data_IF_130429221834
#
_entry.id   IF_130429221834
#
_cell.length_a   1.000
_cell.length_b   1.000
_cell.length_c   1.000
_cell.angle_alpha   90.00
_cell.angle_beta   90.00
_cell.angle_gamma   90.00
#
_symmetry.space_group_name_H-M   'P 1'
#
loop_
_entity.id
_entity.type
_entity.pdbx_description
1 polymer ?
#
# COMPACT_ATOMS: atom_id res chain seq x y z
N UNK A 1 52.44 -42.16 29.27
CA UNK A 1 52.51 -42.24 27.64
C UNK A 1 51.30 -41.21 26.94
N UNK A 2 49.70 -41.99 27.47
CA UNK A 2 48.78 -41.54 26.26
C UNK A 2 48.16 -40.00 26.82
N UNK A 3 48.48 -39.48 28.13
CA UNK A 3 48.07 -38.41 28.78
C UNK A 3 48.60 -36.75 27.83
N UNK A 4 50.24 -37.20 27.77
CA UNK A 4 51.54 -35.93 27.22
C UNK A 4 51.03 -36.22 25.54
N UNK A 5 50.56 -36.67 24.51
CA UNK A 5 49.79 -37.20 23.48
C UNK A 5 48.81 -36.38 23.58
N UNK A 6 48.00 -36.42 24.35
CA UNK A 6 46.89 -35.67 24.60
C UNK A 6 46.58 -34.27 24.82
N UNK A 7 47.72 -34.25 24.91
CA UNK A 7 48.06 -32.40 25.97
C UNK A 7 48.46 -31.86 24.37
N UNK A 8 49.93 -32.87 23.43
CA UNK A 8 50.27 -32.18 22.49
C UNK A 8 49.53 -31.81 21.58
N UNK A 9 48.49 -32.79 21.40
CA UNK A 9 47.25 -32.84 20.08
C UNK A 9 46.27 -31.24 20.70
N UNK A 10 46.23 -30.78 22.08
CA UNK A 10 45.32 -30.44 22.59
C UNK A 10 45.98 -28.81 21.88
N UNK A 11 47.94 -28.73 22.34
CA UNK A 11 48.46 -27.63 21.99
C UNK A 11 48.49 -27.12 20.62
N UNK A 12 48.51 -28.48 19.79
CA UNK A 12 48.35 -28.33 18.14
C UNK A 12 47.22 -27.97 18.03
N UNK A 13 45.86 -28.34 18.17
CA UNK A 13 45.11 -27.90 17.89
C UNK A 13 44.65 -26.14 18.30
N UNK A 14 44.85 -25.92 19.26
CA UNK A 14 45.06 -24.71 19.83
C UNK A 14 45.84 -23.24 19.38
N UNK A 15 47.04 -24.16 18.81
CA UNK A 15 48.40 -23.58 17.61
C UNK A 15 47.21 -22.93 16.67
N UNK A 16 46.75 -23.98 15.84
CA UNK A 16 45.70 -23.65 14.70
C UNK A 16 44.85 -22.87 14.45
N UNK A 17 43.80 -22.88 15.72
CA UNK A 17 42.69 -21.83 16.24
C UNK A 17 43.53 -20.96 16.69
N UNK A 18 44.16 -20.28 16.70
CA UNK A 18 44.98 -19.13 16.99
C UNK A 18 45.81 -18.73 15.86
N UNK A 19 46.42 -19.65 15.38
CA UNK A 19 47.18 -19.07 14.23
C UNK A 19 45.93 -18.42 13.40
N UNK A 20 44.38 -19.00 13.01
CA UNK A 20 43.38 -18.07 12.17
C UNK A 20 42.90 -17.01 12.68
N UNK A 21 42.94 -16.84 13.99
CA UNK A 21 42.43 -15.48 14.88
C UNK A 21 43.11 -14.39 14.00
N UNK A 22 42.38 -13.36 13.46
CA UNK A 22 42.35 -12.62 12.22
C UNK A 22 43.09 -11.23 13.99
N UNK A 23 44.34 -11.43 14.34
CA UNK A 23 44.97 -10.00 15.03
C UNK A 23 44.14 -9.09 14.51
N UNK A 24 43.67 -8.20 15.03
CA UNK A 24 42.83 -6.45 14.69
C UNK A 24 41.62 -6.41 14.24
N UNK A 25 40.70 -7.45 14.45
CA UNK A 25 39.37 -7.20 14.62
C UNK A 25 38.70 -6.16 15.23
N UNK A 26 37.94 -5.42 14.80
CA UNK A 26 37.27 -4.41 15.67
C UNK A 26 35.89 -4.56 15.49
N UNK A 27 35.34 -5.16 14.55
CA UNK A 27 33.80 -5.17 14.24
C UNK A 27 33.33 -6.37 13.95
N UNK A 28 32.31 -7.39 14.31
CA UNK A 28 31.53 -8.22 13.84
C UNK A 28 31.79 -8.43 12.43
N UNK A 29 31.94 -7.79 11.88
CA UNK A 29 32.39 -7.55 10.33
C UNK A 29 33.25 -8.26 9.64
N UNK A 30 34.61 -7.98 10.56
CA UNK A 30 35.50 -8.75 10.48
C UNK A 30 35.63 -9.99 10.45
N UNK A 31 35.35 -10.45 11.39
CA UNK A 31 34.75 -12.17 11.05
C UNK A 31 34.42 -12.91 10.21
N UNK A 32 34.07 -12.14 8.93
CA UNK A 32 33.18 -12.67 7.79
C UNK A 32 34.06 -13.68 7.23
N UNK A 33 34.07 -14.39 6.71
CA UNK A 33 34.93 -15.33 5.18
C UNK A 33 35.16 -14.24 4.42
N UNK A 34 36.26 -14.46 3.36
CA UNK A 34 36.62 -13.49 2.62
C UNK A 34 35.84 -13.32 1.53
N UNK A 35 35.46 -14.56 1.10
CA UNK A 35 34.11 -14.59 -0.07
C UNK A 35 32.53 -14.06 0.53
N UNK A 36 32.21 -14.53 1.63
CA UNK A 36 31.16 -13.55 2.01
C UNK A 36 31.62 -11.59 1.82
N UNK A 37 33.05 -11.74 2.09
CA UNK A 37 32.89 -9.63 1.99
C UNK A 37 33.12 -10.00 0.88
N UNK A 38 33.19 -10.62 -0.44
CA UNK A 38 33.76 -10.36 -1.65
C UNK A 38 31.99 -10.02 -1.80
N UNK A 39 31.20 -10.76 -1.71
CA UNK A 39 29.97 -11.09 -1.88
C UNK A 39 29.01 -9.81 -1.80
N UNK A 40 29.50 -9.51 -0.51
CA UNK A 40 28.43 -8.23 0.26
C UNK A 40 28.95 -6.93 -0.54
N UNK A 41 30.16 -6.51 -1.28
CA UNK A 41 30.96 -6.16 -1.60
C UNK A 41 30.37 -5.69 -2.95
N UNK A 42 29.90 -7.04 -3.87
CA UNK A 42 29.68 -7.11 -5.57
C UNK A 42 27.87 -6.47 -5.08
N UNK A 43 27.34 -6.75 -4.41
CA UNK A 43 26.44 -6.27 -4.21
C UNK A 43 26.02 -4.85 -3.74
N UNK A 44 26.79 -4.43 -3.47
CA UNK A 44 26.42 -3.37 -2.58
C UNK A 44 27.39 -1.99 -4.05
N UNK A 45 28.49 -2.80 -4.68
CA UNK A 45 28.81 -2.56 -6.27
C UNK A 45 27.83 -2.24 -7.15
N UNK A 46 26.61 -3.53 -7.60
CA UNK A 46 25.84 -3.40 -8.09
C UNK A 46 24.28 -2.35 -7.80
N UNK A 47 24.55 -2.26 -6.16
CA UNK A 47 23.43 -0.82 -6.09
C UNK A 47 23.73 0.45 -6.46
N UNK A 48 25.47 0.47 -6.19
CA UNK A 48 26.07 1.92 -6.59
C UNK A 48 25.74 1.83 -8.17
N UNK A 49 25.88 1.04 -9.10
CA UNK A 49 26.26 0.98 -10.50
C UNK A 49 24.54 1.68 -10.79
N UNK A 50 23.56 0.83 -10.75
CA UNK A 50 22.46 0.97 -10.91
C UNK A 50 22.15 2.67 -10.58
N UNK A 51 22.89 3.15 -9.33
CA UNK A 51 22.34 4.41 -8.98
C UNK A 51 23.38 5.51 -9.59
N UNK A 52 24.33 5.27 -10.03
CA UNK A 52 25.25 5.91 -11.13
C UNK A 52 24.47 6.16 -12.43
N UNK A 53 23.71 5.05 -12.77
CA UNK A 53 23.15 4.94 -14.16
C UNK A 53 21.59 6.03 -14.26
N UNK A 54 21.23 5.29 -13.18
CA UNK A 54 19.96 6.68 -13.22
C UNK A 54 20.32 7.85 -12.86
N UNK A 55 21.61 8.61 -12.06
CA UNK A 55 21.88 9.92 -11.63
C UNK A 55 22.60 10.68 -13.27
N UNK A 56 22.85 9.32 -14.08
CA UNK A 56 23.60 10.12 -15.30
C UNK A 56 22.07 10.30 -16.30
N UNK A 57 20.98 9.17 -16.65
CA UNK A 57 19.99 9.63 -16.64
C UNK A 57 19.28 11.08 -16.60
N UNK A 58 19.63 10.87 -15.33
CA UNK A 58 18.51 12.29 -14.80
C UNK A 58 19.39 13.71 -15.18
N UNK A 59 20.73 13.72 -15.05
CA UNK A 59 21.77 14.24 -15.42
C UNK A 59 21.76 14.61 -16.85
N UNK A 60 21.66 13.56 -17.89
CA UNK A 60 21.30 13.66 -19.27
C UNK A 60 20.08 13.99 -19.91
N UNK A 61 18.82 14.07 -19.00
CA UNK A 61 17.44 14.61 -19.16
C UNK A 61 17.60 16.04 -19.13
N UNK A 62 18.35 16.44 -17.82
CA UNK A 62 18.56 17.70 -17.68
C UNK A 62 19.45 18.66 -18.31
N UNK A 63 20.34 17.77 -19.29
CA UNK A 63 21.14 18.56 -19.89
C UNK A 63 20.42 18.99 -21.48
N UNK A 64 19.55 18.06 -21.97
CA UNK A 64 19.14 17.78 -23.28
C UNK A 64 17.65 18.70 -23.05
N UNK A 65 16.92 19.46 -21.93
CA UNK A 65 16.13 20.17 -21.82
C UNK A 65 16.25 21.76 -22.13
N UNK A 66 16.89 21.68 -23.26
CA UNK A 66 17.23 23.18 -23.81
C UNK A 66 15.97 23.04 -25.17
N UNK A 67 15.20 22.02 -25.30
CA UNK A 67 13.69 21.57 -25.91
C UNK A 67 12.89 21.22 -24.63
N UNK A 68 11.50 21.73 -25.02
CA UNK A 68 10.68 21.75 -24.23
C UNK A 68 9.50 20.37 -24.36
N UNK A 69 10.23 19.17 -23.41
CA UNK A 69 9.32 17.88 -23.33
C UNK A 69 8.19 18.38 -22.60
N UNK A 70 6.95 18.27 -22.57
CA UNK A 70 5.39 18.02 -22.19
C UNK A 70 6.29 17.07 -20.44
N UNK A 71 5.72 17.25 -19.58
CA UNK A 71 5.99 16.75 -18.64
C UNK A 71 5.13 15.25 -18.53
N UNK A 72 3.76 15.23 -19.27
CA UNK A 72 3.27 14.31 -19.59
C UNK A 72 3.04 13.35 -20.40
N UNK A 73 4.65 13.44 -21.57
CA UNK A 73 5.17 12.31 -21.84
C UNK A 73 6.46 11.54 -21.43
N UNK A 74 6.53 12.43 -20.57
CA UNK A 74 7.66 11.72 -19.35
C UNK A 74 7.42 11.00 -18.24
N UNK A 75 6.20 11.00 -17.99
CA UNK A 75 5.01 10.25 -17.23
C UNK A 75 4.55 8.99 -17.98
N UNK A 76 4.13 8.99 -19.39
CA UNK A 76 3.77 7.85 -20.01
C UNK A 76 5.05 7.22 -20.11
N UNK A 77 5.65 7.52 -20.84
CA UNK A 77 7.37 6.95 -21.20
C UNK A 77 7.85 6.43 -19.45
N UNK A 78 7.90 6.89 -18.80
CA UNK A 78 8.13 6.06 -17.47
C UNK A 78 7.54 4.94 -16.74
N UNK A 79 5.89 5.00 -17.09
CA UNK A 79 4.76 3.85 -16.89
C UNK A 79 5.20 2.73 -18.35
N UNK A 80 5.45 3.14 -19.43
CA UNK A 80 5.71 1.96 -20.02
C UNK A 80 7.35 1.27 -20.13
N UNK A 81 8.35 2.07 -19.59
CA UNK A 81 9.62 1.44 -18.87
C UNK A 81 9.04 0.62 -17.68
N UNK A 82 8.47 0.97 -16.91
CA UNK A 82 7.86 0.55 -15.37
C UNK A 82 7.25 -0.70 -16.63
N UNK A 83 6.62 -1.40 -16.94
CA UNK A 83 5.60 -2.29 -17.39
C UNK A 83 6.60 -2.95 -18.56
N UNK A 84 7.01 -2.58 -19.19
CA UNK A 84 8.60 -3.47 -19.64
C UNK A 84 9.57 -4.18 -18.94
N UNK A 85 10.09 -2.89 -18.24
CA UNK A 85 10.92 -3.78 -16.73
C UNK A 85 9.84 -4.76 -16.34
N UNK A 86 8.70 -4.67 -15.62
CA UNK A 86 8.17 -5.64 -14.76
C UNK A 86 7.83 -6.76 -15.70
N UNK A 87 7.43 -6.83 -16.74
CA UNK A 87 7.16 -7.72 -17.88
C UNK A 87 8.42 -9.11 -18.28
N UNK A 88 9.47 -8.30 -18.64
CA UNK A 88 10.91 -8.48 -18.62
C UNK A 88 11.22 -9.66 -17.27
N UNK A 89 11.32 -8.97 -15.94
CA UNK A 89 11.48 -9.52 -15.13
C UNK A 89 10.68 -11.04 -14.78
N UNK A 90 9.54 -10.36 -15.30
CA UNK A 90 8.25 -11.91 -14.92
C UNK A 90 8.59 -12.30 -15.94
N UNK A 91 9.21 -12.83 -17.14
CA UNK A 91 9.57 -13.60 -18.10
C UNK A 91 10.40 -14.07 -17.81
N UNK A 92 11.40 -13.40 -17.36
CA UNK A 92 13.20 -14.13 -17.05
C UNK A 92 12.71 -15.22 -15.61
N UNK A 93 11.77 -15.07 -15.42
CA UNK A 93 11.52 -15.20 -13.99
C UNK A 93 10.81 -16.73 -14.27
N UNK A 94 9.89 -16.66 -15.14
CA UNK A 94 8.97 -18.06 -15.95
C UNK A 94 9.53 -18.18 -16.11
N UNK A 95 10.83 -18.21 -17.28
CA UNK A 95 11.72 -18.99 -17.94
C UNK A 95 12.79 -19.41 -17.27
N UNK A 96 13.05 -19.01 -16.09
CA UNK A 96 14.21 -19.47 -15.41
C UNK A 96 13.37 -21.06 -14.67
N UNK A 97 11.75 -20.57 -13.93
CA UNK A 97 11.52 -21.33 -13.40
C UNK A 97 10.85 -22.37 -14.12
N UNK A 98 10.66 -22.49 -15.48
CA UNK A 98 10.28 -23.43 -16.68
C UNK A 98 11.16 -24.02 -16.66
N UNK A 99 12.78 -23.72 -16.89
CA UNK A 99 14.03 -24.42 -16.88
C UNK A 99 14.24 -25.57 -15.67
N UNK A 100 13.97 -25.17 -14.70
CA UNK A 100 14.07 -25.62 -13.75
C UNK A 100 12.72 -26.87 -13.22
N UNK A 101 12.16 -26.53 -13.90
CA UNK A 101 10.37 -27.16 -14.08
C UNK A 101 11.27 -28.67 -15.20
N UNK A 102 11.62 -27.69 -16.07
CA UNK A 102 12.21 -29.04 -17.28
C UNK A 102 13.22 -29.91 -16.68
N UNK A 103 14.05 -29.60 -15.78
CA UNK A 103 14.88 -29.88 -14.94
C UNK A 103 14.64 -31.25 -14.03
N UNK A 104 13.78 -30.91 -13.46
CA UNK A 104 12.87 -31.60 -12.83
C UNK A 104 12.06 -32.79 -13.40
N UNK A 105 11.63 -32.64 -14.23
CA UNK A 105 11.01 -33.33 -15.25
C UNK A 105 12.04 -34.68 -15.81
N UNK A 106 13.25 -33.77 -16.43
CA UNK A 106 14.64 -35.07 -16.45
C UNK A 106 14.77 -35.72 -15.30
N UNK A 107 14.94 -35.84 -14.63
CA UNK A 107 15.25 -36.35 -13.19
C UNK A 107 14.52 -37.15 -12.97
N UNK A 108 12.90 -36.82 -13.34
CA UNK A 108 11.87 -37.74 -13.21
C UNK A 108 11.45 -39.31 -14.44
N UNK A 109 11.86 -38.13 -15.99
CA UNK A 109 11.66 -38.98 -17.14
C UNK A 109 13.04 -40.06 -17.39
N UNK A 110 14.02 -39.90 -17.43
CA UNK A 110 15.47 -40.03 -17.72
C UNK A 110 15.90 -41.10 -16.43
N UNK A 111 15.47 -42.09 -16.46
CA UNK A 111 16.01 -43.01 -15.16
C UNK A 111 17.51 -43.43 -14.48
N UNK A 112 17.84 -41.99 -14.20
CA UNK A 112 19.13 -42.72 -13.39
C UNK A 112 18.73 -42.40 -12.00
N UNK A 113 19.63 -43.79 -11.86
CA UNK A 113 20.43 -44.44 -10.92
C UNK A 113 20.09 -44.37 -9.14
N UNK A 114 19.11 -43.13 -8.73
CA UNK A 114 18.62 -42.75 -7.38
C UNK A 114 16.92 -42.77 -7.26
N UNK A 115 16.52 -44.32 -7.41
CA UNK A 115 14.81 -44.33 -7.40
C UNK A 115 14.54 -43.88 -6.03
N UNK A 116 15.26 -43.66 -4.64
CA UNK A 116 15.08 -42.47 -3.52
C UNK A 116 14.71 -41.42 -3.86
N UNK A 117 15.36 -40.69 -4.91
CA UNK A 117 15.37 -39.17 -5.20
C UNK A 117 14.27 -39.05 -5.85
N UNK A 118 13.86 -39.80 -6.48
CA UNK A 118 12.22 -39.88 -7.81
C UNK A 118 11.34 -39.80 -6.77
N UNK A 119 10.88 -40.79 -6.29
CA UNK A 119 9.83 -41.04 -5.06
C UNK A 119 9.72 -39.36 -4.09
N UNK A 120 11.02 -38.85 -3.77
CA UNK A 120 10.98 -37.83 -2.97
C UNK A 120 10.49 -36.54 -4.09
N UNK A 121 10.92 -36.87 -4.69
CA UNK A 121 10.25 -35.81 -5.97
C UNK A 121 8.88 -35.62 -6.30
N UNK A 122 8.63 -36.90 -6.50
CA UNK A 122 6.95 -37.47 -6.62
C UNK A 122 6.10 -36.78 -5.64
N UNK A 123 6.34 -37.35 -4.04
CA UNK A 123 5.77 -36.79 -3.29
C UNK A 123 5.21 -35.35 -2.51
N UNK A 124 6.65 -34.23 -3.37
CA UNK A 124 6.82 -32.92 -2.90
C UNK A 124 6.12 -32.45 -3.83
N UNK A 125 6.09 -32.93 -5.11
CA UNK A 125 5.33 -32.42 -6.13
C UNK A 125 3.89 -32.58 -5.72
N UNK A 126 3.24 -33.67 -5.61
CA UNK A 126 1.95 -34.13 -5.29
C UNK A 126 1.51 -33.06 -3.79
N UNK A 127 1.96 -32.51 -2.99
CA UNK A 127 1.98 -32.07 -1.86
C UNK A 127 1.75 -30.65 -2.55
N UNK A 128 3.01 -30.14 -3.42
CA UNK A 128 2.76 -28.70 -4.10
C UNK A 128 1.60 -28.44 -4.84
N UNK A 129 0.80 -30.02 -5.34
CA UNK A 129 -0.34 -29.94 -6.45
C UNK A 129 -1.79 -29.44 -5.61
N UNK A 130 -1.50 -30.38 -4.22
CA UNK A 130 -2.27 -30.55 -2.94
C UNK A 130 -2.70 -29.21 -2.74
N UNK A 131 -1.31 -28.27 -2.58
CA UNK A 131 -1.55 -26.92 -2.07
C UNK A 131 -1.85 -26.30 -2.81
N UNK A 132 -1.77 -26.03 -4.22
CA UNK A 132 -1.91 -24.78 -5.29
C UNK A 132 -3.36 -25.15 -5.27
N UNK A 133 -4.23 -26.55 -5.32
CA UNK A 133 -5.47 -26.87 -6.06
C UNK A 133 -6.36 -26.22 -4.45
N UNK A 134 -5.45 -25.94 -2.87
CA UNK A 134 -5.84 -25.67 -2.15
C UNK A 134 -6.06 -24.34 -2.47
N UNK A 135 -4.72 -23.31 -2.28
CA UNK A 135 -5.10 -21.74 -2.99
C UNK A 135 -5.74 -21.47 -4.11
N UNK A 136 -5.92 -22.12 -4.92
CA UNK A 136 -6.71 -21.98 -6.04
C UNK A 136 -8.59 -21.88 -5.19
N UNK A 137 -8.37 -22.69 -4.61
CA UNK A 137 -10.06 -22.93 -4.40
C UNK A 137 -10.29 -21.96 -3.30
N UNK A 138 -9.36 -21.18 -2.46
CA UNK A 138 -9.35 -19.93 -1.51
C UNK A 138 -9.56 -18.83 -2.21
N UNK A 139 -8.69 -18.55 -3.60
CA UNK A 139 -8.96 -17.19 -4.32
C UNK A 139 -10.13 -17.50 -5.03
N UNK A 140 -10.89 -19.01 -5.65
CA UNK A 140 -11.93 -18.62 -6.32
C UNK A 140 -13.09 -18.10 -5.35
N UNK A 141 -13.00 -18.61 -4.21
CA UNK A 141 -14.14 -18.48 -2.66
C UNK A 141 -14.07 -16.73 -2.28
N UNK A 142 -12.67 -16.75 -2.25
CA UNK A 142 -12.65 -15.18 -2.26
C UNK A 142 -12.65 -14.27 -3.49
N UNK A 143 -12.68 -14.31 -4.78
CA UNK A 143 -13.39 -13.71 -5.59
C UNK A 143 -15.10 -13.81 -5.95
N UNK A 144 -15.47 -14.90 -5.68
CA UNK A 144 -16.91 -15.04 -5.79
C UNK A 144 -17.41 -14.24 -4.42
N UNK A 145 -17.19 -14.22 -2.80
CA UNK A 145 -17.20 -13.52 -1.75
C UNK A 145 -17.24 -11.74 -2.19
N UNK A 146 -16.05 -11.55 -2.71
CA UNK A 146 -15.65 -9.79 -2.98
C UNK A 146 -16.70 -9.44 -4.50
N UNK A 147 -16.95 -10.12 -5.04
CA UNK A 147 -18.19 -9.89 -6.22
C UNK A 147 -20.02 -9.98 -5.22
N UNK A 148 -20.00 -10.48 -4.47
CA UNK A 148 -20.86 -10.47 -3.52
C UNK A 148 -21.24 -8.80 -2.84
N UNK A 149 -20.00 -8.70 -2.16
CA UNK A 149 -19.54 -7.73 -1.77
C UNK A 149 -19.83 -6.62 -2.33
N UNK A 150 -19.28 -6.60 -3.59
CA UNK A 150 -19.88 -5.07 -4.40
C UNK A 150 -21.41 -5.72 -5.18
N UNK A 151 -22.13 -6.24 -5.29
CA UNK A 151 -23.61 -6.13 -5.69
C UNK A 151 -24.31 -5.32 -4.27
N UNK A 152 -23.98 -6.84 -2.98
CA UNK A 152 -24.66 -5.99 -1.66
C UNK A 152 -24.25 -4.12 -1.61
N UNK A 153 -23.01 -3.63 -1.86
CA UNK A 153 -23.08 -2.91 -1.58
C UNK A 153 -23.60 -1.85 -2.63
N UNK A 154 -23.63 -2.20 -4.14
CA UNK A 154 -24.88 -1.58 -5.32
C UNK A 154 -25.95 -1.42 -5.06
N UNK A 155 -26.73 -2.33 -4.23
CA UNK A 155 -28.14 -2.51 -3.73
C UNK A 155 -28.12 -1.47 -2.56
N UNK A 156 -27.34 -1.55 -1.71
CA UNK A 156 -27.59 -0.67 -0.46
C UNK A 156 -27.79 1.14 -1.15
N UNK A 157 -26.84 0.92 -2.23
CA UNK A 157 -26.48 2.58 -2.90
C UNK A 157 -27.89 2.92 -3.23
N UNK A 158 -28.36 2.05 -3.92
CA UNK A 158 -30.07 2.37 -4.49
C UNK A 158 -30.47 2.18 -3.25
N UNK A 159 -30.69 1.42 -2.66
CA UNK A 159 -31.64 1.97 -1.27
C UNK A 159 -31.90 2.86 -0.89
N UNK A 160 -30.44 3.74 -0.78
CA UNK A 160 -30.28 5.02 -0.15
C UNK A 160 -30.48 6.04 -0.91
N UNK A 161 -30.60 5.98 -2.70
CA UNK A 161 -31.03 6.92 -3.42
C UNK A 161 -32.56 6.90 -3.20
N UNK A 162 -32.91 5.95 -3.55
CA UNK A 162 -34.59 5.76 -3.63
C UNK A 162 -35.43 6.29 -2.36
N UNK A 163 -34.66 6.17 -1.06
CA UNK A 163 -34.94 6.62 -0.24
C UNK A 163 -34.53 7.98 0.01
N UNK A 164 -33.79 9.35 -0.61
CA UNK A 164 -33.27 10.30 -0.84
C UNK A 164 -34.42 10.82 -1.82
N UNK A 165 -34.79 10.42 -2.70
CA UNK A 165 -36.06 10.71 -4.06
C UNK A 165 -37.31 10.74 -3.38
N UNK A 166 -37.67 9.52 -2.73
CA UNK A 166 -38.71 9.64 -1.47
C UNK A 166 -38.87 10.46 -0.37
N UNK A 167 -37.82 10.92 0.07
CA UNK A 167 -38.01 12.17 0.76
C UNK A 167 -37.96 13.79 0.45
N UNK A 168 -37.30 13.72 -0.85
CA UNK A 168 -37.75 14.62 -1.75
C UNK A 168 -38.86 14.94 -2.44
N UNK A 169 -39.65 14.09 -2.45
CA UNK A 169 -40.91 14.18 -3.21
C UNK A 169 -41.81 14.16 -1.92
N UNK A 170 -41.49 13.93 -0.74
CA UNK A 170 -42.62 14.35 0.50
C UNK A 170 -42.27 15.09 0.88
N UNK A 171 -40.90 16.44 0.77
CA UNK A 171 -40.70 17.68 0.94
C UNK A 171 -41.30 18.73 0.20
N UNK A 172 -40.98 18.19 -1.22
CA UNK A 172 -41.74 19.20 -2.36
C UNK A 172 -43.15 19.09 -2.01
N UNK A 173 -44.10 18.00 -1.69
CA UNK A 173 -45.34 18.25 -1.50
C UNK A 173 -45.78 18.90 0.02
N UNK A 174 -45.16 18.82 0.69
CA UNK A 174 -45.40 20.00 2.00
C UNK A 174 -44.92 21.04 1.56
N UNK A 175 -44.05 21.33 0.64
CA UNK A 175 -43.58 23.09 0.43
C UNK A 175 -44.83 23.50 -0.61
N UNK A 176 -45.32 22.44 -1.70
CA UNK A 176 -45.89 23.16 -2.06
C UNK A 176 -47.22 23.45 -1.61
N UNK A 177 -47.48 22.87 -0.39
CA UNK A 177 -48.85 22.89 0.69
C UNK A 177 -48.64 24.06 1.57
N UNK A 178 -47.60 24.00 2.21
CA UNK A 178 -47.21 25.14 2.71
C UNK A 178 -47.15 26.63 1.99
N UNK A 179 -46.66 26.82 0.69
CA UNK A 179 -46.79 27.65 -0.46
C UNK A 179 -48.18 28.42 -0.86
N UNK A 180 -49.06 27.30 -0.89
CA UNK A 180 -50.68 27.47 -0.62
C UNK A 180 -51.20 28.04 0.40
N UNK A 181 -50.76 27.08 1.72
CA UNK A 181 -51.50 27.73 3.07
C UNK A 181 -51.23 28.94 3.08
N UNK A 182 -50.09 29.15 3.53
CA UNK A 182 -48.96 29.81 4.11
C UNK A 182 -48.02 31.22 3.32
N UNK A 183 -48.14 31.91 2.23
CA UNK A 183 -47.06 31.75 1.75
C UNK A 183 -45.95 32.95 2.23
N UNK A 184 -46.17 33.58 3.53
CA UNK A 184 -45.36 33.96 4.20
C UNK A 184 -43.85 33.25 4.61
N UNK A 185 -44.69 32.41 5.84
CA UNK A 185 -43.76 31.60 6.00
C UNK A 185 -43.07 30.89 5.17
N UNK A 186 -43.73 30.43 3.88
CA UNK A 186 -42.51 29.72 3.09
C UNK A 186 -41.22 30.13 2.34
N UNK A 187 -42.00 31.83 2.26
CA UNK A 187 -40.84 33.16 1.99
C UNK A 187 -39.46 32.75 3.33
N UNK A 188 -40.22 32.80 4.35
CA UNK A 188 -39.37 32.89 5.68
C UNK A 188 -38.58 31.39 5.47
N UNK A 189 -38.75 30.91 5.34
CA UNK A 189 -38.57 29.18 5.19
C UNK A 189 -37.39 29.26 4.02
N UNK A 190 -37.62 29.45 2.98
CA UNK A 190 -36.53 29.22 1.63
C UNK A 190 -35.72 30.51 2.50
N UNK A 191 -35.59 31.88 2.66
CA UNK A 191 -34.59 32.49 3.17
C UNK A 191 -33.46 32.18 4.34
N UNK A 192 -34.21 31.14 5.49
CA UNK A 192 -33.49 30.51 6.11
C UNK A 192 -32.33 29.68 5.68
N UNK A 193 -33.18 28.86 4.81
CA UNK A 193 -32.70 27.52 4.27
C UNK A 193 -31.26 28.27 3.22
N UNK A 194 -31.56 29.15 2.55
CA UNK A 194 -30.46 29.98 1.50
C UNK A 194 -29.12 30.08 2.42
N UNK A 195 -29.44 31.05 3.75
CA UNK A 195 -28.42 31.02 5.11
C UNK A 195 -27.97 30.02 5.73
N UNK A 196 -28.84 28.94 5.96
CA UNK A 196 -28.11 27.68 6.29
C UNK A 196 -27.24 26.95 5.46
N UNK A 197 -27.44 27.01 3.74
CA UNK A 197 -26.27 26.84 2.93
C UNK A 197 -25.09 27.72 3.41
N UNK A 198 -25.21 29.23 3.15
CA UNK A 198 -24.43 29.84 2.82
C UNK A 198 -23.46 29.19 3.78
N UNK A 199 -23.95 29.54 5.20
CA UNK A 199 -22.99 29.06 6.49
C UNK A 199 -22.23 27.44 6.47
N UNK A 200 -23.16 26.76 5.72
CA UNK A 200 -22.79 25.35 5.49
C UNK A 200 -21.07 25.24 4.88
N UNK A 201 -21.66 25.95 3.30
CA UNK A 201 -20.21 25.90 2.54
C UNK A 201 -19.09 26.82 3.08
N UNK A 202 -19.25 28.26 3.50
CA UNK A 202 -18.48 28.50 4.17
C UNK A 202 -17.95 27.82 5.65
N UNK A 203 -18.56 26.94 6.32
CA UNK A 203 -17.73 25.63 6.93
C UNK A 203 -17.15 25.29 6.74
N UNK A 204 -17.44 24.31 5.53
CA UNK A 204 -16.43 23.41 3.98
C UNK A 204 -15.27 24.35 3.69
N UNK A 205 -15.52 24.96 2.94
CA UNK A 205 -14.14 26.15 2.78
C UNK A 205 -13.40 26.05 3.82
N UNK A 206 -13.77 26.79 5.47
CA UNK A 206 -12.98 26.71 6.58
C UNK A 206 -11.87 25.44 6.16
N UNK A 207 -13.06 24.45 6.57
CA UNK A 207 -12.49 22.79 6.88
C UNK A 207 -11.48 22.75 5.65
N UNK A 208 -11.41 23.11 4.24
CA UNK A 208 -10.56 22.68 3.49
C UNK A 208 -9.34 23.69 2.95
N UNK A 209 -9.85 24.47 3.82
CA UNK A 209 -8.44 25.64 3.45
C UNK A 209 -7.48 25.44 4.85
N UNK A 210 -7.76 24.75 6.13
CA UNK A 210 -7.45 24.27 6.92
C UNK A 210 -7.01 22.91 6.34
N UNK A 211 -7.35 21.99 6.19
CA UNK A 211 -7.09 20.61 5.86
C UNK A 211 -5.83 20.60 4.67
N UNK A 212 -5.45 21.88 4.00
CA UNK A 212 -4.70 21.92 2.70
C UNK A 212 -3.95 22.65 3.29
N UNK A 213 -3.42 23.34 4.42
CA UNK A 213 -2.62 24.08 5.04
C UNK A 213 -2.20 23.12 6.32
N UNK A 214 -1.78 21.29 6.16
CA UNK A 214 -1.21 20.64 6.87
C UNK A 214 -0.05 21.19 7.51
N UNK A 215 1.04 21.64 6.75
CA UNK A 215 2.17 22.07 7.66
C UNK A 215 1.87 23.42 8.73
N UNK A 216 0.85 23.99 8.75
CA UNK A 216 0.18 25.43 9.51
C UNK A 216 -0.40 24.85 10.56
N UNK A 217 -0.97 23.64 10.53
CA UNK A 217 -1.74 22.51 11.70
C UNK A 217 -0.89 21.92 12.73
N UNK A 218 0.57 22.04 12.41
CA UNK A 218 1.37 21.69 13.31
C UNK A 218 1.96 23.03 14.16
N UNK A 219 1.69 23.62 13.94
CA UNK A 219 2.39 24.98 14.93
C UNK A 219 1.19 25.39 15.43
N UNK A 220 0.00 25.85 14.61
CA UNK A 220 -1.25 26.57 15.09
C UNK A 220 -2.44 25.74 15.97
N UNK A 221 -2.11 25.39 17.24
CA UNK A 221 -3.57 24.84 17.95
C UNK A 221 -4.73 25.67 17.68
N UNK A 222 -4.96 26.58 17.09
CA UNK A 222 -6.17 27.40 16.85
C UNK A 222 -6.85 26.90 15.60
N UNK A 223 -5.90 26.50 14.96
CA UNK A 223 -6.48 25.66 12.86
C UNK A 223 -7.02 24.38 13.66
N UNK A 224 -6.56 23.59 14.85
CA UNK A 224 -6.82 22.37 15.05
C UNK A 224 -8.53 22.75 15.79
N UNK A 225 -8.75 23.78 16.35
CA UNK A 225 -9.55 23.93 17.06
C UNK A 225 -10.66 24.37 16.09
N UNK A 226 -10.61 25.30 15.02
CA UNK A 226 -11.48 25.53 14.20
C UNK A 226 -11.64 24.31 13.26
N UNK A 227 -11.15 23.60 13.08
CA UNK A 227 -11.70 22.04 12.36
C UNK A 227 -12.47 21.85 12.88
N UNK A 228 -11.77 21.41 14.91
CA UNK A 228 -13.39 20.78 15.26
C UNK A 228 -14.23 21.50 15.32
N UNK A 229 -14.49 23.10 15.59
CA UNK A 229 -15.66 23.76 15.28
C UNK A 229 -17.09 23.80 14.35
N UNK A 230 -16.01 23.86 13.17
CA UNK A 230 -16.45 23.87 11.71
C UNK A 230 -16.90 22.36 10.95
N UNK A 231 -16.09 21.04 11.65
CA UNK A 231 -16.27 19.75 10.86
C UNK A 231 -18.11 19.41 10.76
N UNK A 232 -18.61 19.72 12.05
CA UNK A 232 -20.10 19.69 11.68
C UNK A 232 -21.58 20.32 10.75
N UNK A 233 -21.88 20.16 9.62
CA UNK A 233 -23.07 20.24 9.00
C UNK A 233 -24.11 20.85 10.13
N UNK A 234 -24.72 22.55 10.00
CA UNK A 234 -25.32 23.06 10.65
C UNK A 234 -27.08 22.58 10.18
N UNK A 235 -27.44 21.88 11.16
CA UNK A 235 -28.97 21.42 10.73
C UNK A 235 -29.81 22.11 11.62
N UNK A 236 -31.58 22.13 11.00
CA UNK A 236 -32.33 23.25 11.84
C UNK A 236 -32.28 22.29 13.13
N UNK A 237 -32.29 21.25 13.28
CA UNK A 237 -32.19 20.26 14.80
C UNK A 237 -30.93 20.50 15.32
N UNK A 238 -29.95 20.99 14.79
CA UNK A 238 -28.77 21.29 15.77
C UNK A 238 -28.72 23.01 16.33
N UNK A 239 -29.31 23.46 15.44
CA UNK A 239 -29.63 24.94 15.90
C UNK A 239 -31.42 25.02 17.21
N UNK A 240 -31.90 24.07 17.32
CA UNK A 240 -33.03 24.17 18.28
C UNK A 240 -32.65 23.38 19.38
N UNK A 241 -31.74 22.25 18.95
CA UNK A 241 -30.73 22.30 20.48
C UNK A 241 -29.73 23.55 21.17
N UNK A 242 -29.15 23.77 20.14
CA UNK A 242 -28.62 24.87 20.68
C UNK A 242 -29.40 26.29 21.32
N UNK A 243 -30.79 26.62 20.56
CA UNK A 243 -31.40 27.39 21.14
C UNK A 243 -32.10 27.03 22.99
N UNK A 244 -32.45 25.63 23.10
CA UNK A 244 -33.25 24.98 24.21
C UNK A 244 -31.45 24.98 25.25
N UNK A 245 -30.33 24.74 24.51
CA UNK A 245 -29.53 24.92 25.99
C UNK A 245 -29.12 26.34 26.11
N UNK A 246 -29.63 27.48 25.03
CA UNK A 246 -29.50 28.82 25.93
C UNK A 246 -30.78 29.01 27.29
N UNK A 247 -31.64 28.26 27.03
CA UNK A 247 -32.73 28.60 27.45
C UNK A 247 -32.04 28.13 29.22
N UNK A 248 -31.69 27.21 28.91
CA UNK A 248 -31.49 26.00 30.07
C UNK A 248 -30.39 26.71 30.96
N UNK A 249 -29.93 27.69 30.35
CA UNK A 249 -28.73 28.24 31.36
C UNK A 249 -28.62 30.09 31.92
N UNK A 250 -30.00 30.04 31.37
CA UNK A 250 -30.72 31.60 31.99
C UNK A 250 -31.78 30.77 33.37
#
# INVERSE_FOLDING_TARGET
MDELNKLSAAVDSLHEKISEFPIGAVSFEDFKPTEEKIKDTRELLKALNAKLLMLQCRRDTALDSTEKVVEEEIGQKIERLHEALTNSFINNKTVELSLHSSAVIEIISEGHEFPALQKKTEEYMQKIFSLNDKVYSIQESLQKALTQQIEAKIEFWKAIYAYQDFLKEQQELRDEKLQKTNPEIAKSKNKMERTLRKINLMKKLITNLVATSEYLIKDNPVLVQMLKDHCDPVSIETILEMCHARDSNT
#
